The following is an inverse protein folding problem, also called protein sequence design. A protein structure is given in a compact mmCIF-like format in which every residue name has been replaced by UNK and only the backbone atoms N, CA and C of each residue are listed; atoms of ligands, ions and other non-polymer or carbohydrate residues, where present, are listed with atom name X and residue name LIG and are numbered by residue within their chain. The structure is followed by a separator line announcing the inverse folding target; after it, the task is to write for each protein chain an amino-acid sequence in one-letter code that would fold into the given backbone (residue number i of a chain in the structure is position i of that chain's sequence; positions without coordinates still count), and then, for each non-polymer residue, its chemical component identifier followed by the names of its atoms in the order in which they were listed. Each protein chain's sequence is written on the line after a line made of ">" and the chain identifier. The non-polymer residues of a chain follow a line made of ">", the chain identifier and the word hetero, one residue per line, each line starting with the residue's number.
data_IF_764738911619
#
_entry.id   IF_764738911619
#
_cell.length_a   1.000
_cell.length_b   1.000
_cell.length_c   1.000
_cell.angle_alpha   90.00
_cell.angle_beta   90.00
_cell.angle_gamma   90.00
#
_symmetry.space_group_name_H-M   'P 1'
#
loop_
_entity.id
_entity.type
_entity.pdbx_description
1 polymer ?
#
# COMPACT_ATOMS: atom_id res chain seq x y z
N UNK A 1 11.84 -44.50 25.44
CA UNK A 1 10.35 -43.74 24.66
C UNK A 1 9.61 -43.59 25.53
N UNK A 2 9.90 -41.46 25.09
CA UNK A 2 9.11 -40.76 26.10
C UNK A 2 8.28 -39.89 24.66
N UNK A 3 7.41 -39.81 24.46
CA UNK A 3 6.45 -39.06 23.12
C UNK A 3 7.43 -37.50 23.30
N UNK A 4 7.15 -36.99 21.74
CA UNK A 4 7.30 -35.36 22.11
C UNK A 4 5.80 -34.82 22.41
N UNK A 5 6.12 -33.83 23.46
CA UNK A 5 5.06 -32.47 24.01
C UNK A 5 4.74 -31.94 22.66
N UNK A 6 2.94 -31.86 22.61
CA UNK A 6 2.53 -31.04 21.66
C UNK A 6 2.78 -29.82 21.63
N UNK A 7 3.21 -28.97 20.85
CA UNK A 7 3.15 -27.13 21.52
C UNK A 7 1.88 -27.32 21.18
N UNK A 8 1.41 -26.09 21.70
CA UNK A 8 0.19 -25.74 22.25
C UNK A 8 0.00 -24.45 21.49
N UNK A 9 -1.35 -24.59 20.17
CA UNK A 9 -0.92 -23.50 19.21
C UNK A 9 -1.99 -22.47 19.50
N UNK A 10 -1.76 -21.62 20.83
CA UNK A 10 -3.08 -20.77 21.61
C UNK A 10 -2.03 -19.41 21.25
N UNK A 11 -1.68 -18.93 20.13
CA UNK A 11 -0.79 -17.85 20.10
C UNK A 11 -1.69 -16.74 19.36
N UNK A 12 -2.99 -17.05 19.36
CA UNK A 12 -4.00 -15.93 18.25
C UNK A 12 -4.69 -15.64 19.07
N UNK A 13 -4.97 -15.63 20.51
CA UNK A 13 -6.49 -15.06 21.27
C UNK A 13 -5.52 -13.93 22.15
N UNK A 14 -4.26 -14.13 22.26
CA UNK A 14 -3.93 -12.69 23.17
C UNK A 14 -3.29 -11.36 21.98
N UNK A 15 -2.82 -11.76 21.00
CA UNK A 15 -2.85 -10.69 19.34
C UNK A 15 -4.25 -9.77 19.33
N UNK A 16 -5.26 -10.85 19.66
CA UNK A 16 -6.53 -10.00 19.28
C UNK A 16 -7.01 -8.67 20.51
N UNK A 17 -6.71 -9.43 21.50
CA UNK A 17 -7.57 -9.02 22.64
C UNK A 17 -6.47 -7.53 23.20
N UNK A 18 -5.23 -7.87 22.47
CA UNK A 18 -4.04 -6.24 23.15
C UNK A 18 -4.81 -4.96 22.10
N UNK A 19 -5.42 -5.18 20.77
CA UNK A 19 -5.89 -4.13 19.70
C UNK A 19 -7.04 -3.87 20.19
N UNK A 20 -7.91 -4.31 21.24
CA UNK A 20 -9.56 -3.92 21.21
C UNK A 20 -9.49 -2.80 22.50
N UNK A 21 -8.30 -2.95 23.26
CA UNK A 21 -8.54 -1.90 24.47
C UNK A 21 -7.44 -0.63 23.96
N UNK A 22 -6.36 -0.68 23.00
CA UNK A 22 -5.98 0.66 22.38
C UNK A 22 -6.94 1.58 22.01
N UNK A 23 -6.68 3.21 22.72
CA UNK A 23 -7.20 3.89 21.71
C UNK A 23 -6.61 4.44 20.85
N UNK A 24 -5.83 3.83 20.23
CA UNK A 24 -6.02 4.17 18.41
C UNK A 24 -6.34 3.24 17.69
N UNK A 25 -7.37 2.23 17.94
CA UNK A 25 -7.93 1.27 17.47
C UNK A 25 -9.57 1.29 17.93
N UNK A 26 -9.79 1.87 18.73
CA UNK A 26 -10.85 2.40 18.69
C UNK A 26 -12.10 1.89 17.78
N UNK A 27 -13.64 1.40 18.08
CA UNK A 27 -14.42 1.07 16.94
C UNK A 27 -14.87 1.82 15.67
N UNK A 28 -14.31 3.65 15.80
CA UNK A 28 -14.61 4.44 14.85
C UNK A 28 -12.97 4.73 14.75
N UNK A 29 -12.13 3.90 14.80
CA UNK A 29 -10.72 4.51 14.57
C UNK A 29 -10.07 5.05 12.89
N UNK A 30 -11.05 4.31 11.83
CA UNK A 30 -10.55 4.42 11.01
C UNK A 30 -12.06 4.85 10.08
N UNK A 31 -12.80 5.62 10.94
CA UNK A 31 -14.67 6.19 10.28
C UNK A 31 -13.18 7.43 9.82
N UNK A 32 -14.29 7.97 8.81
CA UNK A 32 -14.15 9.45 8.61
C UNK A 32 -15.44 10.46 8.34
N UNK A 33 -14.77 11.74 8.69
CA UNK A 33 -15.55 12.83 8.62
C UNK A 33 -16.17 13.11 7.11
N UNK A 34 -16.07 12.82 6.39
CA UNK A 34 -16.40 12.74 4.88
C UNK A 34 -16.50 11.25 4.59
N UNK A 35 -17.72 10.57 4.34
CA UNK A 35 -18.26 9.31 3.57
C UNK A 35 -18.48 9.24 2.37
N UNK A 36 -18.21 10.17 1.77
CA UNK A 36 -18.71 9.96 0.40
C UNK A 36 -17.92 9.25 -0.41
N UNK A 37 -18.24 9.14 -1.82
CA UNK A 37 -17.56 8.02 -2.64
C UNK A 37 -16.37 8.82 -3.39
N UNK A 38 -14.92 7.64 -2.86
CA UNK A 38 -13.39 8.26 -3.47
C UNK A 38 -13.50 8.82 -4.87
N UNK A 39 -14.13 8.26 -5.37
CA UNK A 39 -14.47 8.67 -6.87
C UNK A 39 -14.28 10.02 -7.34
N UNK A 40 -15.53 10.57 -5.89
CA UNK A 40 -15.83 11.92 -6.37
C UNK A 40 -14.35 12.57 -5.96
N UNK A 41 -13.88 12.64 -5.04
CA UNK A 41 -12.57 12.99 -4.94
C UNK A 41 -11.57 12.78 -5.68
N UNK A 42 -11.43 12.03 -6.27
CA UNK A 42 -10.16 11.05 -7.44
C UNK A 42 -11.06 11.92 -8.79
N UNK A 43 -12.15 12.39 -8.90
CA UNK A 43 -12.09 13.10 -10.24
C UNK A 43 -11.35 13.97 -11.29
N UNK A 44 -10.57 15.28 -9.69
CA UNK A 44 -9.80 16.05 -10.10
C UNK A 44 -8.45 15.43 -9.95
N UNK A 45 -7.45 15.72 -11.32
CA UNK A 45 -6.67 15.36 -11.40
C UNK A 45 -5.59 16.62 -10.53
N UNK A 46 -4.69 16.07 -9.92
CA UNK A 46 -3.70 16.67 -8.75
C UNK A 46 -2.16 16.20 -9.18
N UNK A 47 -1.79 17.07 -10.33
CA UNK A 47 0.12 17.11 -10.26
C UNK A 47 0.59 17.63 -9.53
N UNK A 48 0.43 17.71 -8.69
CA UNK A 48 1.16 18.60 -7.09
C UNK A 48 2.00 17.47 -6.61
N UNK A 49 3.25 18.14 -6.45
CA UNK A 49 4.02 17.75 -5.18
C UNK A 49 3.28 17.65 -3.89
N UNK A 50 3.43 16.46 -3.21
CA UNK A 50 2.81 16.34 -1.69
C UNK A 50 3.86 16.46 -0.82
N UNK A 51 5.06 16.10 -1.32
CA UNK A 51 6.26 16.28 -0.74
C UNK A 51 7.41 17.35 -0.92
N UNK A 52 7.90 17.79 0.17
CA UNK A 52 9.06 18.63 -0.26
C UNK A 52 10.02 17.94 -0.27
N UNK A 53 11.30 19.08 -0.92
CA UNK A 53 12.63 18.22 -1.83
C UNK A 53 13.72 17.61 -0.19
N UNK A 54 13.24 17.74 0.73
CA UNK A 54 14.17 16.42 1.40
C UNK A 54 12.99 15.69 1.72
N UNK A 55 11.68 15.69 1.97
CA UNK A 55 10.94 14.03 2.53
C UNK A 55 11.06 13.41 1.21
N UNK A 56 10.84 14.33 -0.51
CA UNK A 56 11.30 13.10 -1.91
C UNK A 56 12.38 12.80 -1.28
N UNK A 57 13.99 13.44 -1.30
CA UNK A 57 14.78 12.90 -1.23
C UNK A 57 15.36 11.36 -0.50
N UNK A 58 14.63 11.76 0.51
CA UNK A 58 14.50 10.83 1.84
C UNK A 58 13.67 9.67 1.00
N UNK A 59 13.03 9.65 0.98
CA UNK A 59 11.75 8.67 0.38
C UNK A 59 12.15 7.76 -0.98
N UNK A 60 13.23 8.27 -1.59
CA UNK A 60 13.76 8.06 -2.66
C UNK A 60 15.06 7.42 -2.81
N UNK A 61 15.83 7.78 -1.51
CA UNK A 61 16.81 7.05 -0.44
C UNK A 61 16.39 5.91 -0.06
N UNK A 62 15.13 5.71 0.38
CA UNK A 62 14.61 4.67 1.05
C UNK A 62 14.53 3.66 0.42
N UNK A 63 13.59 3.92 -1.13
CA UNK A 63 13.28 3.30 -1.87
C UNK A 63 14.65 2.55 -2.72
N UNK A 64 15.98 3.30 -2.89
CA UNK A 64 16.92 2.79 -3.18
C UNK A 64 17.70 1.66 -2.64
N UNK A 65 17.61 1.86 -1.45
CA UNK A 65 18.19 1.49 -0.39
C UNK A 65 17.48 -0.03 0.30
N UNK A 66 16.20 -0.23 0.40
CA UNK A 66 15.46 -1.17 0.31
C UNK A 66 15.17 -2.42 -0.37
N UNK A 67 15.15 -1.78 -1.77
CA UNK A 67 14.73 -2.69 -2.79
C UNK A 67 16.55 -3.66 -3.13
N UNK A 68 16.66 -4.70 -2.66
CA UNK A 68 17.87 -5.18 -2.75
C UNK A 68 17.61 -6.60 -4.18
N UNK A 69 16.20 -6.47 -4.73
CA UNK A 69 15.82 -7.39 -5.85
C UNK A 69 16.81 -7.12 -7.21
N UNK A 70 16.98 -7.98 -7.80
CA UNK A 70 17.77 -7.57 -9.40
C UNK A 70 16.32 -7.33 -10.10
N UNK A 71 16.09 -6.69 -10.65
CA UNK A 71 14.85 -6.14 -11.81
C UNK A 71 13.67 -6.85 -11.10
N UNK A 72 13.01 -6.05 -9.92
CA UNK A 72 12.31 -6.69 -9.19
C UNK A 72 10.84 -5.99 -10.03
N UNK A 73 9.55 -6.87 -9.98
CA UNK A 73 8.18 -6.87 -10.32
C UNK A 73 7.27 -6.28 -8.90
N UNK A 74 7.43 -4.48 -9.35
CA UNK A 74 7.11 -3.65 -8.21
C UNK A 74 5.25 -3.39 -8.16
N UNK A 75 4.44 -3.61 -7.48
CA UNK A 75 3.11 -3.02 -7.36
C UNK A 75 3.60 -1.81 -6.17
N UNK A 76 3.07 -0.49 -7.24
CA UNK A 76 2.64 0.73 -5.72
C UNK A 76 1.62 1.29 -5.98
N UNK A 77 1.46 0.84 -4.73
CA UNK A 77 -0.22 0.63 -3.93
C UNK A 77 -0.74 2.23 -3.59
N UNK A 78 -2.27 2.54 -4.14
CA UNK A 78 -2.24 3.88 -4.18
C UNK A 78 -1.49 4.68 -4.69
N UNK A 79 -0.89 4.21 -6.13
CA UNK A 79 0.00 5.04 -6.73
C UNK A 79 -1.15 6.45 -7.48
N UNK A 80 -0.35 7.57 -7.53
CA UNK A 80 -0.65 8.50 -8.42
C UNK A 80 0.15 8.44 -9.37
N UNK A 81 0.97 10.50 -9.62
CA UNK A 81 1.41 10.81 -11.57
C UNK A 81 3.23 10.54 -10.88
N UNK A 82 3.60 10.55 -9.56
CA UNK A 82 4.95 10.05 -9.32
C UNK A 82 5.12 8.91 -8.54
N UNK A 83 5.63 8.01 -8.25
CA UNK A 83 5.97 6.60 -7.82
C UNK A 83 7.42 6.70 -7.13
N UNK A 84 8.14 7.87 -6.90
CA UNK A 84 9.23 8.32 -6.36
C UNK A 84 10.46 6.99 -6.13
N UNK A 85 9.95 6.55 -7.40
CA UNK A 85 11.12 5.22 -7.68
C UNK A 85 12.26 6.13 -8.14
N UNK A 86 13.74 5.67 -7.26
CA UNK A 86 15.08 6.64 -7.57
C UNK A 86 15.56 5.79 -9.30
N UNK A 87 16.32 7.26 -9.85
CA UNK A 87 16.38 6.79 -11.30
C UNK A 87 17.94 5.89 -11.25
N UNK A 88 18.12 5.39 -10.37
CA UNK A 88 19.20 4.19 -10.32
C UNK A 88 18.49 2.82 -10.12
N UNK A 89 17.16 2.74 -9.81
CA UNK A 89 16.65 1.32 -9.63
C UNK A 89 15.77 1.40 -10.94
N UNK A 90 16.13 -0.41 -11.56
CA UNK A 90 15.73 -1.03 -13.04
C UNK A 90 14.60 -1.79 -12.58
N UNK A 91 13.30 -1.52 -12.29
CA UNK A 91 12.41 -2.41 -11.86
C UNK A 91 12.17 -3.79 -13.59
N UNK A 92 11.90 -4.58 -13.52
CA UNK A 92 11.31 -5.27 -14.84
C UNK A 92 9.66 -4.91 -14.94
N UNK A 93 8.97 -4.69 -14.15
CA UNK A 93 7.55 -4.19 -14.41
C UNK A 93 6.80 -3.52 -12.87
N UNK A 94 6.54 -2.46 -13.52
CA UNK A 94 6.12 -1.30 -12.54
C UNK A 94 4.14 -1.27 -12.44
N UNK A 95 3.69 -2.48 -11.68
CA UNK A 95 1.80 -1.59 -11.84
C UNK A 95 1.79 -1.12 -10.80
N UNK A 96 1.03 0.37 -11.06
CA UNK A 96 0.46 1.18 -10.02
C UNK A 96 -1.31 0.56 -10.11
N UNK A 97 -1.45 0.80 -8.96
CA UNK A 97 -3.05 0.67 -8.90
C UNK A 97 -3.31 1.88 -7.84
N UNK A 98 -4.68 2.55 -8.79
CA UNK A 98 -4.74 3.84 -7.88
C UNK A 98 -6.33 3.85 -8.53
N UNK A 99 -6.75 5.10 -8.07
CA UNK A 99 -8.23 5.78 -8.46
C UNK A 99 -8.17 7.02 -9.52
N UNK A 100 -7.14 7.26 -9.82
CA UNK A 100 -7.21 8.45 -10.76
C UNK A 100 -6.42 8.11 -11.97
N UNK A 101 -7.18 7.85 -13.33
CA UNK A 101 -6.68 7.52 -14.46
C UNK A 101 -5.51 8.19 -15.14
N UNK A 102 -5.68 9.20 -14.97
CA UNK A 102 -4.87 10.62 -15.88
C UNK A 102 -3.35 10.67 -14.97
N UNK A 103 -3.74 10.40 -13.57
CA UNK A 103 -2.54 10.53 -12.88
C UNK A 103 -1.67 9.22 -12.93
N UNK A 104 -2.23 8.50 -12.76
CA UNK A 104 -1.51 6.85 -13.18
C UNK A 104 -0.90 6.56 -14.91
N UNK A 105 -1.87 7.47 -15.75
CA UNK A 105 -1.14 7.49 -17.20
C UNK A 105 0.14 8.30 -17.46
N UNK A 106 0.56 9.15 -16.45
CA UNK A 106 1.22 9.88 -16.36
C UNK A 106 2.56 9.59 -15.78
N UNK A 107 1.89 8.61 -15.29
CA UNK A 107 3.26 7.99 -14.10
C UNK A 107 4.31 7.61 -15.46
N UNK A 108 5.72 8.20 -14.97
CA UNK A 108 6.90 7.75 -16.03
C UNK A 108 7.45 6.69 -15.38
N UNK A 109 7.24 6.06 -14.48
CA UNK A 109 7.31 4.19 -13.82
C UNK A 109 6.78 3.42 -14.08
N UNK A 110 5.37 3.42 -14.34
CA UNK A 110 4.27 2.67 -14.83
C UNK A 110 4.44 1.74 -15.81
N UNK A 111 4.52 0.57 -15.95
CA UNK A 111 4.38 -0.07 -17.00
C UNK A 111 2.99 -0.49 -17.34
N UNK A 112 2.40 -0.91 -16.43
CA UNK A 112 0.28 -0.99 -16.21
C UNK A 112 0.24 -0.47 -15.11
N UNK A 113 -1.47 0.33 -15.30
CA UNK A 113 -2.18 0.83 -14.21
C UNK A 113 -3.52 0.00 -14.26
N UNK A 114 -3.56 -0.44 -13.15
CA UNK A 114 -4.58 -0.60 -12.73
C UNK A 114 -5.74 0.19 -11.85
N UNK A 115 -6.98 0.51 -11.90
CA UNK A 115 -8.56 1.34 -11.59
C UNK A 115 -8.62 0.19 -10.17
N UNK A 116 -8.51 0.92 -9.19
CA UNK A 116 -9.60 -0.18 -7.86
C UNK A 116 -9.08 0.48 -6.65
N UNK A 117 -10.08 0.21 -6.55
CA UNK A 117 -10.72 1.08 -4.99
C UNK A 117 -10.90 0.22 -3.80
N UNK A 118 -9.62 0.67 -3.30
CA UNK A 118 -9.52 -0.55 -1.95
C UNK A 118 -10.23 -0.15 -0.77
N UNK A 119 -11.19 0.85 -0.71
CA UNK A 119 -11.75 1.31 0.40
C UNK A 119 -13.05 0.52 0.01
N UNK A 120 -13.41 0.25 -0.95
CA UNK A 120 -14.45 -0.16 -1.39
C UNK A 120 -14.76 -2.05 -1.37
N UNK A 121 -13.66 -2.60 -2.10
CA UNK A 121 -13.16 -4.08 -2.17
C UNK A 121 -11.61 -3.46 -1.87
N UNK A 122 -11.16 -4.11 -0.69
CA UNK A 122 -9.99 -4.15 0.00
C UNK A 122 -9.26 -5.25 -1.10
N UNK A 123 -9.95 -5.96 -2.01
CA UNK A 123 -9.39 -7.77 -2.23
C UNK A 123 -8.17 -7.25 -3.19
N UNK A 124 -6.73 -7.11 -3.52
CA UNK A 124 -6.13 -6.94 -5.15
C UNK A 124 -6.26 -7.50 -5.97
N UNK A 125 -6.67 -7.31 -7.09
CA UNK A 125 -7.08 -7.61 -8.17
C UNK A 125 -5.80 -8.72 -9.24
N UNK A 126 -4.94 -8.91 -8.34
CA UNK A 126 -3.94 -9.42 -8.62
C UNK A 126 -3.69 -11.39 -8.31
N UNK A 127 -2.69 -12.04 -8.80
CA UNK A 127 -2.24 -13.03 -8.49
C UNK A 127 -1.39 -13.20 -7.42
N UNK A 128 -1.61 -13.79 -6.14
CA UNK A 128 -0.78 -14.55 -5.36
C UNK A 128 0.89 -14.35 -5.72
N UNK A 129 1.52 -13.63 -5.17
CA UNK A 129 2.79 -14.26 -5.53
C UNK A 129 3.49 -13.45 -6.53
N UNK A 130 2.41 -12.37 -6.83
CA UNK A 130 3.17 -11.90 -8.34
C UNK A 130 3.70 -10.78 -8.12
N UNK A 131 4.13 -10.32 -6.97
CA UNK A 131 4.85 -8.97 -6.77
C UNK A 131 6.24 -9.44 -5.93
N UNK A 132 7.28 -8.69 -6.46
CA UNK A 132 8.17 -8.89 -5.39
C UNK A 132 8.74 -8.06 -4.43
N UNK A 133 8.13 -6.43 -4.72
CA UNK A 133 8.03 -5.29 -3.65
C UNK A 133 6.54 -4.77 -3.95
N UNK A 134 6.10 -4.08 -2.99
CA UNK A 134 4.99 -3.63 -2.95
C UNK A 134 5.39 -2.15 -2.23
N UNK A 135 5.45 -0.95 -2.77
CA UNK A 135 5.40 0.14 -2.44
C UNK A 135 4.01 1.28 -1.86
N UNK A 136 4.23 1.81 -0.61
CA UNK A 136 3.13 2.09 -0.16
C UNK A 136 3.18 3.96 0.66
N UNK A 137 3.28 4.61 -0.35
CA UNK A 137 4.21 6.11 -0.01
C UNK A 137 2.81 7.12 0.04
N UNK A 138 3.02 7.78 1.16
CA UNK A 138 1.94 8.99 1.34
C UNK A 138 0.52 8.66 1.47
N UNK A 139 -0.03 7.45 1.47
CA UNK A 139 -1.12 6.67 0.88
C UNK A 139 -2.27 5.93 2.38
N UNK A 140 -1.36 5.54 3.20
CA UNK A 140 -1.74 4.87 4.29
C UNK A 140 -3.16 5.43 5.26
N UNK A 141 -2.82 6.54 5.45
CA UNK A 141 -3.67 7.67 5.95
C UNK A 141 -5.25 8.15 5.69
N UNK A 142 -5.16 7.09 4.11
CA UNK A 142 -6.55 7.64 3.57
C UNK A 142 -7.25 6.30 3.65
N UNK A 143 -7.04 4.73 4.06
CA UNK A 143 -7.20 3.52 4.22
C UNK A 143 -8.80 3.54 5.52
N UNK A 144 -9.39 3.35 4.88
CA UNK A 144 -10.88 3.25 5.70
C UNK A 144 -10.81 1.72 6.43
N UNK A 145 -10.10 0.56 5.74
CA UNK A 145 -10.02 -1.05 5.85
C UNK A 145 -8.74 -0.90 5.83
N UNK A 146 -7.87 -0.57 6.73
CA UNK A 146 -5.92 -0.93 6.61
C UNK A 146 -5.66 -2.37 6.63
N UNK A 147 -6.41 -3.20 7.74
CA UNK A 147 -6.40 -4.39 8.21
C UNK A 147 -6.72 -5.34 6.98
N UNK A 148 -7.57 -4.92 6.46
CA UNK A 148 -8.34 -6.02 5.48
C UNK A 148 -7.41 -5.64 4.08
N UNK A 149 -6.69 -4.60 3.59
CA UNK A 149 -6.13 -4.25 2.89
C UNK A 149 -4.33 -5.21 3.28
N UNK A 150 -4.00 -4.80 3.81
CA UNK A 150 -2.47 -5.24 4.58
C UNK A 150 -2.45 -6.33 4.59
N UNK A 151 -3.62 -7.64 4.84
CA UNK A 151 -3.67 -8.77 4.74
C UNK A 151 -3.29 -9.70 3.19
N UNK A 152 -3.58 -8.86 2.32
CA UNK A 152 -3.34 -8.89 0.93
C UNK A 152 -2.04 -8.84 0.66
N UNK A 153 -0.89 -7.94 0.87
CA UNK A 153 0.39 -7.54 0.69
C UNK A 153 1.45 -8.70 1.37
#
# INVERSE_FOLDING_TARGET
>A
MEEPHALNTNNDSLTEQVLFDDPLFSEDAFSRSDESDDSIFYTTDRFVQHLDSLALATVEKLIGDLVIEKNPVILDLMASWDSHIPSGLRPERVVGLGLNRNELAKNPALTELCLHDLNKNPILPFSESTFDVVLNVVSVDYMTKPFDVFREV
#
